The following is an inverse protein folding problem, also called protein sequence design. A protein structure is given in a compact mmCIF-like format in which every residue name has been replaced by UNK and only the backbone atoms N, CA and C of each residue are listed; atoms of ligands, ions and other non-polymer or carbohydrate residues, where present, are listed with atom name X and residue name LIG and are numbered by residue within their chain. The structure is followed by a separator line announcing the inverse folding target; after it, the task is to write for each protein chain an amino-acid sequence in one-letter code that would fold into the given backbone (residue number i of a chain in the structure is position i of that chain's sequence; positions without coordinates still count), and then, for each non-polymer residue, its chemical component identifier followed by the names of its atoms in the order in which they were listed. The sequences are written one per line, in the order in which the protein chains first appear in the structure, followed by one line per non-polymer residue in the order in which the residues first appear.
data_IF_033862229174
#
_entry.id   IF_033862229174
#
_cell.length_a   1.000
_cell.length_b   1.000
_cell.length_c   1.000
_cell.angle_alpha   90.00
_cell.angle_beta   90.00
_cell.angle_gamma   90.00
#
_symmetry.space_group_name_H-M   'P 1'
#
loop_
_entity.id
_entity.type
_entity.pdbx_description
1 polymer ?
#
# COMPACT_ATOMS: atom_id res chain seq x y z
N UNK A 1 -7.14 -16.55 -4.58
CA UNK A 1 -5.90 -15.38 -3.78
C UNK A 1 -4.91 -15.73 -4.47
N UNK A 2 -3.86 -15.37 -5.79
CA UNK A 2 -2.97 -15.39 -6.13
C UNK A 2 -1.61 -14.57 -5.58
N UNK A 3 -0.77 -14.64 -5.40
CA UNK A 3 0.11 -13.79 -5.33
C UNK A 3 1.79 -13.87 -6.40
N UNK A 4 1.95 -12.93 -6.94
CA UNK A 4 3.06 -13.06 -8.26
C UNK A 4 3.47 -11.69 -8.51
N UNK A 5 4.77 -11.56 -8.98
CA UNK A 5 5.72 -10.75 -9.51
C UNK A 5 4.37 -9.81 -10.46
N UNK A 6 4.60 -8.36 -10.39
CA UNK A 6 3.83 -7.79 -11.34
C UNK A 6 4.59 -7.39 -12.46
N UNK A 7 4.20 -7.18 -13.48
CA UNK A 7 4.87 -6.78 -15.09
C UNK A 7 5.01 -5.16 -14.75
N UNK A 8 6.01 -4.64 -15.52
CA UNK A 8 5.80 -3.13 -15.75
C UNK A 8 4.69 -2.46 -15.91
N UNK A 9 3.65 -3.02 -16.85
CA UNK A 9 2.73 -2.88 -17.31
C UNK A 9 1.37 -2.47 -16.69
N UNK A 10 1.77 -3.53 -15.24
CA UNK A 10 0.47 -3.92 -14.56
C UNK A 10 0.66 -3.00 -13.33
N UNK A 11 1.58 -2.38 -13.08
CA UNK A 11 1.96 -1.38 -11.99
C UNK A 11 1.16 -0.16 -11.94
N UNK A 12 0.16 -0.01 -13.16
CA UNK A 12 -1.17 0.72 -13.01
C UNK A 12 -1.84 0.00 -12.33
N UNK A 13 -2.47 -0.95 -12.32
CA UNK A 13 -3.24 -1.56 -11.45
C UNK A 13 -3.29 -1.31 -9.94
N UNK A 14 -1.92 -0.58 -9.38
CA UNK A 14 -2.17 -0.41 -8.03
C UNK A 14 -2.85 0.65 -7.76
N UNK A 15 -2.54 1.43 -8.45
CA UNK A 15 -4.05 2.36 -8.73
C UNK A 15 -5.18 2.83 -8.69
N UNK A 16 -5.80 1.05 -8.90
CA UNK A 16 -7.03 0.84 -8.76
C UNK A 16 -7.77 0.28 -7.40
N UNK A 17 -6.57 -0.13 -6.78
CA UNK A 17 -7.23 -0.02 -5.08
C UNK A 17 -7.53 0.83 -4.63
N UNK A 18 -8.81 0.90 -3.94
CA UNK A 18 -9.23 1.89 -2.95
C UNK A 18 -8.36 1.92 -1.40
N UNK A 19 -7.47 2.45 -1.32
CA UNK A 19 -6.86 2.65 -0.32
C UNK A 19 -7.62 3.61 0.77
N UNK A 20 -8.61 3.58 1.10
CA UNK A 20 -9.43 4.10 2.31
C UNK A 20 -9.38 3.36 3.68
N UNK A 21 -9.19 3.54 4.56
CA UNK A 21 -9.50 3.55 5.65
C UNK A 21 -9.76 3.91 6.89
N UNK A 22 -10.75 2.51 7.68
CA UNK A 22 -11.45 3.18 8.52
C UNK A 22 -10.50 2.59 10.19
N UNK A 23 -9.82 3.33 10.46
CA UNK A 23 -9.74 3.40 12.00
C UNK A 23 -10.58 3.75 12.56
N UNK A 24 -10.05 2.44 14.17
CA UNK A 24 -11.15 2.90 15.54
C UNK A 24 -10.13 2.99 16.53
N UNK A 25 -9.16 2.94 16.47
CA UNK A 25 -7.76 3.26 17.13
C UNK A 25 -6.43 3.42 16.58
N UNK A 26 -5.86 4.11 17.43
CA UNK A 26 -4.40 5.19 16.98
C UNK A 26 -3.67 4.63 18.35
N UNK A 27 -2.01 4.37 18.29
CA UNK A 27 -0.81 4.74 18.48
C UNK A 27 -0.56 6.17 19.01
N UNK A 28 -0.99 6.78 20.57
CA UNK A 28 -0.23 7.94 20.97
C UNK A 28 1.00 7.95 21.54
N UNK A 29 1.66 8.18 21.36
CA UNK A 29 2.96 8.96 21.96
C UNK A 29 3.15 9.28 23.52
N UNK A 30 3.02 9.04 24.45
CA UNK A 30 3.26 9.35 26.26
C UNK A 30 3.76 8.62 26.72
N UNK A 31 4.81 9.59 27.30
CA UNK A 31 5.91 9.40 28.42
C UNK A 31 7.34 8.22 27.87
N UNK A 32 7.29 8.47 26.49
CA UNK A 32 8.22 7.65 25.87
C UNK A 32 7.57 6.01 25.27
N UNK A 33 6.78 5.77 25.72
CA UNK A 33 5.66 4.50 25.18
C UNK A 33 4.38 4.98 23.96
N UNK A 34 4.52 4.10 23.33
CA UNK A 34 3.05 3.40 22.30
C UNK A 34 1.61 3.60 23.09
N UNK A 35 0.96 4.05 23.42
CA UNK A 35 -0.90 3.93 23.86
C UNK A 35 -1.78 3.89 22.95
N UNK A 36 -1.81 2.64 22.64
CA UNK A 36 -3.10 2.40 22.01
C UNK A 36 -4.33 2.97 22.66
N UNK A 37 -4.71 3.79 21.87
CA UNK A 37 -6.03 5.03 22.36
C UNK A 37 -6.87 4.68 21.28
N UNK A 38 -8.48 4.43 21.78
CA UNK A 38 -9.94 4.76 21.16
C UNK A 38 -9.67 6.38 20.00
N UNK A 39 -9.63 5.87 18.98
CA UNK A 39 -10.13 7.40 17.82
C UNK A 39 -10.68 7.42 16.74
N UNK A 40 -11.60 7.88 16.17
CA UNK A 40 -12.03 7.10 14.92
C UNK A 40 -11.58 7.85 13.71
N UNK A 41 -10.92 7.33 12.67
CA UNK A 41 -10.40 8.47 11.77
C UNK A 41 -11.28 7.67 10.14
N UNK A 42 -11.70 8.19 9.52
CA UNK A 42 -12.60 7.84 8.42
C UNK A 42 -11.57 8.29 7.09
N UNK A 43 -10.34 7.51 6.84
CA UNK A 43 -8.95 8.12 6.21
C UNK A 43 -9.14 8.13 4.62
N UNK A 44 -9.60 8.92 3.86
CA UNK A 44 -9.85 8.44 2.63
C UNK A 44 -8.47 8.47 1.97
N UNK A 45 -8.95 7.63 0.63
CA UNK A 45 -7.24 6.88 0.07
C UNK A 45 -6.69 8.41 -0.29
N UNK A 46 -4.99 8.07 -0.65
CA UNK A 46 -3.86 8.76 -0.37
C UNK A 46 -3.38 9.10 -2.34
N UNK A 47 -3.86 10.75 -2.43
CA UNK A 47 -3.41 10.35 -3.56
C UNK A 47 -2.39 10.25 -4.63
N UNK A 48 -2.20 10.00 -5.50
CA UNK A 48 -0.80 9.28 -6.47
C UNK A 48 0.35 9.71 -6.17
N UNK A 49 0.86 10.63 -4.98
CA UNK A 49 2.09 11.64 -4.86
C UNK A 49 3.27 11.10 -4.76
N UNK A 50 3.37 9.61 -4.64
CA UNK A 50 4.65 8.27 -4.62
C UNK A 50 4.33 7.60 -6.17
N UNK A 51 3.98 7.73 -7.06
CA UNK A 51 3.56 7.05 -8.28
C UNK A 51 5.32 6.95 -8.56
N UNK A 52 6.10 8.10 -9.11
CA UNK A 52 7.55 7.82 -9.13
C UNK A 52 8.36 7.03 -8.83
N UNK A 53 8.62 6.81 -7.16
CA UNK A 53 8.82 6.22 -6.57
C UNK A 53 8.31 4.80 -6.72
N UNK A 54 7.37 4.05 -6.71
CA UNK A 54 7.06 2.61 -7.27
C UNK A 54 7.64 2.61 -8.86
N UNK A 55 7.74 3.40 -10.00
CA UNK A 55 8.00 2.81 -11.32
C UNK A 55 9.50 2.92 -10.97
N UNK A 56 10.06 3.80 -10.06
CA UNK A 56 12.02 3.95 -10.27
C UNK A 56 12.50 2.79 -9.48
N UNK A 57 11.61 2.33 -8.48
CA UNK A 57 11.61 0.96 -7.56
C UNK A 57 11.56 -0.18 -8.77
N UNK A 58 10.76 0.22 -9.54
CA UNK A 58 10.89 -1.10 -10.34
C UNK A 58 11.85 -1.31 -11.58
N UNK A 59 12.21 -0.25 -12.07
CA UNK A 59 12.99 -0.28 -12.78
C UNK A 59 14.60 0.24 -12.69
N UNK A 60 14.88 -0.16 -11.47
CA UNK A 60 15.79 -0.22 -10.76
C UNK A 60 16.46 -1.73 -10.44
N UNK A 61 15.06 -2.72 -10.70
CA UNK A 61 15.61 -3.72 -10.31
C UNK A 61 14.26 -4.78 -8.99
N UNK A 62 13.86 -3.44 -8.71
CA UNK A 62 13.50 -3.78 -7.29
C UNK A 62 11.71 -5.27 -7.45
N UNK A 63 11.43 -5.70 -6.27
CA UNK A 63 10.84 -6.53 -6.54
C UNK A 63 9.26 -6.19 -5.83
N UNK A 64 8.32 -6.08 -6.70
CA UNK A 64 6.99 -5.60 -7.28
C UNK A 64 6.29 -6.69 -6.54
N UNK A 65 5.66 -6.98 -5.78
CA UNK A 65 4.73 -8.53 -5.68
C UNK A 65 3.00 -7.81 -6.05
N UNK A 66 2.33 -8.84 -6.21
CA UNK A 66 0.67 -8.21 -6.58
C UNK A 66 0.03 -9.31 -5.82
N UNK A 67 -1.08 -9.18 -4.99
CA UNK A 67 -1.87 -10.34 -4.48
C UNK A 67 -3.55 -10.44 -5.76
N UNK A 68 -3.76 -11.12 -6.34
CA UNK A 68 -4.84 -11.15 -7.05
C UNK A 68 -5.99 -11.95 -6.55
N UNK A 69 -7.59 -11.23 -6.60
CA UNK A 69 -8.17 -12.34 -6.27
C UNK A 69 -9.11 -12.30 -7.97
N UNK A 70 -8.81 -13.03 -8.53
CA UNK A 70 -9.36 -13.48 -10.04
C UNK A 70 -8.34 -12.49 -10.91
N UNK A 71 -8.78 -11.23 -11.82
CA UNK A 71 -8.06 -10.80 -12.56
C UNK A 71 -7.72 -9.32 -11.59
N UNK A 72 -8.50 -8.92 -10.58
CA UNK A 72 -8.25 -8.10 -9.48
C UNK A 72 -7.47 -7.97 -8.69
N UNK A 73 -6.67 -6.80 -8.85
CA UNK A 73 -5.26 -6.34 -7.83
C UNK A 73 -6.04 -5.94 -6.46
N UNK A 74 -5.65 -7.17 -5.45
CA UNK A 74 -6.47 -6.59 -4.02
C UNK A 74 -5.77 -6.01 -3.31
N UNK A 75 -4.14 -6.02 -3.29
CA UNK A 75 -3.03 -5.52 -3.04
C UNK A 75 -1.56 -5.93 -3.42
N UNK A 76 -0.77 -5.36 -3.01
CA UNK A 76 0.89 -5.27 -3.29
C UNK A 76 1.98 -4.91 -2.46
N UNK A 77 3.18 -4.97 -2.50
CA UNK A 77 3.94 -4.91 -1.98
C UNK A 77 5.59 -4.32 -2.77
N UNK A 78 6.02 -4.18 -2.68
CA UNK A 78 7.38 -3.45 -3.12
C UNK A 78 8.67 -3.41 -2.14
N UNK A 79 9.33 -3.75 -2.65
CA UNK A 79 11.18 -4.10 -1.82
C UNK A 79 12.15 -3.22 -2.78
N UNK A 80 12.79 -2.15 -2.78
CA UNK A 80 13.69 -1.72 -3.17
C UNK A 80 14.80 -2.15 -3.57
N UNK A 81 15.96 -1.91 -4.35
CA UNK A 81 17.19 -2.51 -4.11
C UNK A 81 18.03 -1.47 -3.73
#
# INVERSE_FOLDING_TARGET
MLMRELKRDELELFWTIDRREVLHNIYVMRDGEMVLTPYYFDVPGWENTNSEKLYACFDRGGTILGMFDGDQLVGSSAVDT
#
